data_IF_131758190976
#
_entry.id   IF_131758190976
#
_cell.length_a   1.000
_cell.length_b   1.000
_cell.length_c   1.000
_cell.angle_alpha   90.00
_cell.angle_beta   90.00
_cell.angle_gamma   90.00
#
_symmetry.space_group_name_H-M   'P 1'
#
loop_
_entity.id
_entity.type
_entity.pdbx_description
1 polymer ?
#
# COMPACT_ATOMS: atom_id res chain seq x y z
N UNK A 1 -0.48 11.69 5.82
CA UNK A 1 -1.08 10.87 4.99
C UNK A 1 -2.34 10.72 5.59
N UNK A 2 -3.32 10.83 4.14
CA UNK A 2 -4.53 10.72 4.57
C UNK A 2 -4.61 9.35 4.81
N UNK A 3 -5.72 9.19 5.75
CA UNK A 3 -6.50 8.14 6.77
C UNK A 3 -6.52 6.67 5.69
N UNK A 4 -7.21 6.66 4.36
CA UNK A 4 -7.22 5.02 3.68
C UNK A 4 -5.68 4.83 3.47
N UNK A 5 -4.58 6.17 3.06
CA UNK A 5 -2.92 5.39 2.83
C UNK A 5 -2.80 4.96 3.91
N UNK A 6 -2.80 5.74 4.95
CA UNK A 6 -2.69 4.99 6.20
C UNK A 6 -3.03 3.83 6.75
N UNK A 7 -4.02 3.49 6.83
CA UNK A 7 -4.42 2.20 6.97
C UNK A 7 -3.99 1.31 5.66
N UNK A 8 -4.01 1.22 4.37
CA UNK A 8 -3.45 0.26 4.15
C UNK A 8 -1.64 0.10 4.46
N UNK A 9 -0.96 1.00 4.12
CA UNK A 9 -0.02 1.02 4.87
C UNK A 9 0.47 0.13 6.20
N UNK A 10 -0.31 0.69 7.43
CA UNK A 10 -0.52 -0.24 8.14
C UNK A 10 -0.47 -1.83 8.12
N UNK A 11 -1.49 -2.13 6.90
CA UNK A 11 -1.54 -3.53 6.82
C UNK A 11 -1.02 -4.03 6.08
N UNK A 12 -0.29 -3.51 5.42
CA UNK A 12 1.34 -4.18 4.46
C UNK A 12 2.51 -4.18 5.70
N UNK A 13 2.15 -3.43 6.55
CA UNK A 13 3.36 -3.38 7.86
C UNK A 13 3.54 -4.28 8.40
N UNK A 14 1.39 -5.00 9.03
CA UNK A 14 1.12 -5.90 9.52
C UNK A 14 1.34 -7.71 9.02
N UNK A 15 1.61 -7.23 7.82
CA UNK A 15 1.95 -8.55 6.46
C UNK A 15 3.36 -8.63 6.15
N UNK A 16 4.20 -8.39 6.13
CA UNK A 16 5.71 -8.42 5.57
C UNK A 16 6.05 -9.50 4.75
N UNK A 17 6.51 -8.84 3.47
CA UNK A 17 6.67 -10.05 2.59
C UNK A 17 5.78 -11.01 1.73
N UNK A 18 4.02 -11.02 2.39
CA UNK A 18 3.22 -11.12 1.87
C UNK A 18 2.50 -10.38 0.92
N UNK A 19 1.80 -11.35 0.09
CA UNK A 19 1.25 -10.60 -1.54
C UNK A 19 -0.28 -9.93 -0.92
N UNK A 20 -0.43 -9.29 -0.73
CA UNK A 20 -2.02 -8.63 -0.73
C UNK A 20 -2.71 -8.24 -1.86
N UNK A 21 -3.98 -8.61 -1.81
CA UNK A 21 -4.73 -8.78 -3.19
C UNK A 21 -5.50 -7.58 -2.84
N UNK A 22 -5.83 -7.05 -4.45
CA UNK A 22 -7.21 -5.83 -4.28
C UNK A 22 -8.20 -5.26 -3.11
N UNK A 23 -8.85 -7.11 -3.13
CA UNK A 23 -9.84 -6.72 -2.58
C UNK A 23 -9.71 -6.80 -1.04
N UNK A 24 -8.66 -7.18 -0.30
CA UNK A 24 -7.67 -7.80 0.90
C UNK A 24 -7.95 -6.04 0.90
N UNK A 25 -7.44 -5.29 0.20
CA UNK A 25 -6.49 -4.28 0.69
C UNK A 25 -7.67 -3.13 0.52
N UNK A 26 -8.36 -3.26 -0.47
CA UNK A 26 -9.87 -2.23 0.03
C UNK A 26 -10.58 -2.68 1.04
N UNK A 27 -11.02 -3.73 1.25
CA UNK A 27 -11.85 -4.08 2.48
C UNK A 27 -10.98 -3.37 4.12
N UNK A 28 -9.95 -3.18 4.01
CA UNK A 28 -9.02 -2.84 4.99
C UNK A 28 -9.15 -1.23 4.96
N UNK A 29 -8.55 -0.69 4.08
CA UNK A 29 -9.02 1.00 3.86
C UNK A 29 -10.48 1.33 4.14
N UNK A 30 -11.51 1.01 3.53
CA UNK A 30 -12.54 1.11 3.18
C UNK A 30 -13.99 0.24 4.08
N UNK A 31 -13.42 -0.77 4.01
CA UNK A 31 -14.58 -1.60 4.62
C UNK A 31 -15.58 -2.12 3.18
N UNK A 32 -15.39 -1.89 2.16
CA UNK A 32 -16.13 -2.04 1.02
C UNK A 32 -15.58 -3.47 0.43
N UNK A 33 -16.68 -3.61 -0.84
CA UNK A 33 -15.87 -4.74 -1.43
C UNK A 33 -15.38 -4.23 -3.13
N UNK A 34 -14.68 -4.91 -3.11
CA UNK A 34 -13.95 -4.75 -4.84
C UNK A 34 -14.98 -4.69 -5.87
N UNK A 35 -15.27 -3.52 -6.55
CA UNK A 35 -15.81 -3.50 -7.74
C UNK A 35 -15.75 -3.66 -9.28
N UNK A 36 -15.92 -4.16 -10.34
CA UNK A 36 -15.96 -4.03 -11.16
C UNK A 36 -14.98 -2.45 -11.76
N UNK A 37 -13.79 -2.86 -12.15
CA UNK A 37 -13.02 -1.44 -13.00
C UNK A 37 -12.70 -0.60 -11.33
N UNK A 38 -12.72 -0.81 -10.25
CA UNK A 38 -12.78 -0.20 -8.77
C UNK A 38 -11.01 0.20 -9.32
N UNK A 39 -10.81 1.26 -9.23
CA UNK A 39 -9.22 1.64 -9.29
C UNK A 39 -8.83 2.54 -8.13
N UNK A 40 -9.80 2.43 -6.92
CA UNK A 40 -9.33 2.79 -5.41
C UNK A 40 -7.92 2.18 -5.09
N UNK A 41 -7.60 1.44 -4.93
CA UNK A 41 -5.96 0.38 -4.61
C UNK A 41 -5.35 1.27 -5.52
N UNK A 42 -5.39 0.86 -6.37
CA UNK A 42 -4.47 1.24 -7.62
C UNK A 42 -3.94 2.99 -7.15
N UNK A 43 -4.71 4.06 -7.23
CA UNK A 43 -4.77 5.16 -6.79
C UNK A 43 -4.06 5.19 -5.88
N UNK A 44 -4.39 5.09 -4.21
CA UNK A 44 -3.89 4.54 -3.08
C UNK A 44 -2.46 4.42 -3.42
N UNK A 45 -2.21 3.05 -3.82
CA UNK A 45 -0.63 2.50 -4.13
C UNK A 45 0.03 3.50 -4.55
N UNK A 46 -0.38 4.09 -6.00
CA UNK A 46 0.26 5.44 -6.53
C UNK A 46 0.86 6.63 -5.70
N UNK A 47 -0.40 6.58 -4.80
CA UNK A 47 0.38 8.51 -3.76
C UNK A 47 1.06 7.56 -2.51
N UNK A 48 0.90 6.60 -2.21
CA UNK A 48 2.07 6.04 -1.18
C UNK A 48 3.13 6.27 -1.57
N UNK A 49 3.81 5.40 -2.75
CA UNK A 49 4.59 5.16 -3.52
C UNK A 49 5.32 6.82 -4.00
N UNK A 50 4.74 7.30 -4.07
CA UNK A 50 4.85 8.97 -4.28
C UNK A 50 5.37 9.83 -3.10
N UNK A 51 4.69 9.49 -1.85
CA UNK A 51 5.70 9.78 -0.93
C UNK A 51 6.82 9.51 -0.40
N UNK A 52 7.27 8.28 -0.51
CA UNK A 52 8.62 7.79 -0.65
C UNK A 52 9.43 7.93 -2.23
N UNK A 53 8.65 8.22 -2.96
CA UNK A 53 10.09 8.83 -4.06
C UNK A 53 10.61 9.84 -3.91
N UNK A 54 10.14 10.93 -2.92
CA UNK A 54 10.61 11.99 -2.32
C UNK A 54 11.95 12.04 -1.62
N UNK A 55 12.28 10.55 -1.28
CA UNK A 55 13.69 10.01 -0.36
C UNK A 55 14.32 9.72 -1.45
N UNK A 56 15.23 10.25 -1.71
CA UNK A 56 16.34 9.80 -2.92
C UNK A 56 17.11 8.71 -2.59
N UNK A 57 16.83 8.37 -1.77
CA UNK A 57 17.63 6.77 -1.35
C UNK A 57 16.94 5.96 -0.75
N UNK A 58 15.24 6.03 -0.90
CA UNK A 58 14.47 4.78 -0.07
C UNK A 58 14.22 3.78 -1.41
N UNK A 59 14.53 2.66 -1.34
CA UNK A 59 14.11 1.48 -1.99
C UNK A 59 12.59 1.33 -2.33
N UNK A 60 12.27 1.20 -3.55
CA UNK A 60 10.65 0.09 -3.79
C UNK A 60 10.07 -0.31 -2.56
N UNK A 61 9.40 0.45 -1.86
CA UNK A 61 8.80 -0.21 -0.78
C UNK A 61 7.66 -1.35 -1.24
N UNK A 62 6.69 -0.77 -2.03
CA UNK A 62 5.59 -1.60 -2.77
C UNK A 62 6.06 -2.15 -3.74
N UNK A 63 6.15 -3.35 -4.48
CA UNK A 63 5.93 -4.04 -5.29
C UNK A 63 4.64 -4.41 -6.10
N UNK A 64 4.53 -4.27 -7.07
CA UNK A 64 3.61 -4.72 -8.01
C UNK A 64 3.70 -6.50 -8.54
N UNK A 65 2.51 -6.97 -7.87
CA UNK A 65 2.94 -8.57 -8.14
C UNK A 65 1.76 -8.93 -9.30
N UNK A 66 2.15 -8.87 -10.44
CA UNK A 66 1.31 -9.16 -11.67
C UNK A 66 0.11 -10.10 -11.68
N UNK A 67 -0.76 -9.96 -11.81
CA UNK A 67 -1.95 -10.57 -11.57
C UNK A 67 -2.44 -11.19 -10.31
N UNK A 68 -1.59 -10.77 -8.91
CA UNK A 68 -2.27 -11.11 -7.94
C UNK A 68 -2.16 -10.08 -6.78
N UNK A 69 -1.57 -8.93 -7.10
CA UNK A 69 -1.83 -7.91 -6.00
C UNK A 69 -0.27 -6.95 -5.41
N UNK A 70 -0.50 -6.72 -4.48
CA UNK A 70 0.99 -5.64 -3.82
C UNK A 70 1.87 -6.30 -2.80
N UNK A 71 3.07 -6.09 -2.80
CA UNK A 71 3.81 -7.44 -1.82
C UNK A 71 4.52 -5.30 -1.33
N UNK A 72 4.72 -5.27 -0.13
CA UNK A 72 5.78 -5.13 0.54
C UNK A 72 6.72 -5.24 1.47
N UNK A 73 7.82 -4.34 0.84
CA UNK A 73 9.30 -4.54 0.97
C UNK A 73 10.01 -3.99 1.97
N UNK A 74 8.85 -2.31 2.26
CA UNK A 74 9.90 -1.41 3.21
C UNK A 74 9.92 -2.32 4.92
N UNK A 75 10.96 -1.22 5.40
CA UNK A 75 10.66 -1.75 7.20
C UNK A 75 9.81 -0.43 7.79
N UNK A 76 9.23 -0.67 8.91
CA UNK A 76 8.50 0.30 9.71
C UNK A 76 8.86 1.51 9.91
N UNK A 77 10.41 1.54 10.17
CA UNK A 77 10.89 2.94 10.80
C UNK A 77 10.86 3.82 9.29
N UNK A 78 10.99 3.43 8.31
CA UNK A 78 10.07 4.16 7.13
C UNK A 78 9.00 4.65 7.46
N UNK A 79 8.06 4.01 7.94
CA UNK A 79 6.47 4.38 7.92
C UNK A 79 6.61 5.78 9.07
N UNK A 80 7.19 5.30 10.01
CA UNK A 80 7.03 6.19 11.48
C UNK A 80 7.45 7.63 10.70
N UNK A 81 8.80 7.49 9.73
CA UNK A 81 9.61 8.37 9.72
C UNK A 81 8.31 9.32 8.42
N UNK A 82 7.46 9.04 8.13
CA UNK A 82 5.91 9.60 7.19
C UNK A 82 4.23 10.27 8.32
N UNK A 83 4.29 9.73 9.48
CA UNK A 83 3.55 9.75 10.36
C UNK A 83 3.62 11.22 11.35
#
# INVERSE_FOLDING_TARGET
LPRSEFRALLHFCENPGKIQTREDLLLKMTGRKLKPHDRTVDVTIRRIRKHFEEHPNSPEIIVTIHGEGYRFCGELGIVRSLS
#
